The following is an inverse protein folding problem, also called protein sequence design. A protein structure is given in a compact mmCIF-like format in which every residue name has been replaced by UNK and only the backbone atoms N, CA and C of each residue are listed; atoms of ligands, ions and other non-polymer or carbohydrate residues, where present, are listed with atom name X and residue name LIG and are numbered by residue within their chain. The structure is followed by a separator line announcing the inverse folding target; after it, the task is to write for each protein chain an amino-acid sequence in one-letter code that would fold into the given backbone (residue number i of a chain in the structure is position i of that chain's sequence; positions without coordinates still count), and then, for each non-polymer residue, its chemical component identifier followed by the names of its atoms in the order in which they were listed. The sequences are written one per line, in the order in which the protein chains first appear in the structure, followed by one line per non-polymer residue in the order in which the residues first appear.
data_IF_162622986036
#
_entry.id   IF_162622986036
#
_cell.length_a   1.000
_cell.length_b   1.000
_cell.length_c   1.000
_cell.angle_alpha   90.00
_cell.angle_beta   90.00
_cell.angle_gamma   90.00
#
_symmetry.space_group_name_H-M   'P 1'
#
loop_
_entity.id
_entity.type
_entity.pdbx_description
1 polymer ?
#
# COMPACT_ATOMS: atom_id res chain seq x y z
N UNK A 1 1.35 34.24 -12.12
CA UNK A 1 1.07 32.97 -11.48
C UNK A 1 1.78 32.20 -11.32
N UNK A 2 2.83 31.79 -10.45
CA UNK A 2 4.07 30.77 -11.30
C UNK A 2 4.02 29.29 -10.99
N UNK A 3 4.15 28.26 -12.14
CA UNK A 3 3.79 27.00 -11.92
C UNK A 3 4.59 26.51 -10.95
N UNK A 4 5.34 26.65 -10.18
CA UNK A 4 5.91 25.92 -8.90
C UNK A 4 5.09 25.89 -7.83
N UNK A 5 3.82 26.96 -7.66
CA UNK A 5 2.79 27.04 -6.52
C UNK A 5 1.68 25.80 -7.05
N UNK A 6 1.60 25.68 -7.94
CA UNK A 6 0.49 24.75 -8.42
C UNK A 6 0.83 23.48 -8.45
N UNK A 7 2.39 23.40 -8.29
CA UNK A 7 3.03 21.26 -8.24
C UNK A 7 2.88 21.49 -6.67
N UNK A 8 3.39 22.56 -5.83
CA UNK A 8 3.07 22.12 -4.28
C UNK A 8 1.81 22.00 -3.72
N UNK A 9 0.75 22.52 -4.50
CA UNK A 9 -0.25 22.00 -4.24
C UNK A 9 -1.35 20.99 -4.63
N UNK A 10 -0.84 20.28 -5.53
CA UNK A 10 -0.75 18.92 -6.19
C UNK A 10 -0.47 17.41 -5.61
N UNK A 11 0.51 18.05 -4.00
CA UNK A 11 1.09 17.03 -3.54
C UNK A 11 0.71 16.33 -2.04
N UNK A 12 -0.27 16.78 -1.76
CA UNK A 12 -1.18 16.79 -0.24
C UNK A 12 -1.63 15.21 -0.40
N UNK A 13 -1.36 14.16 0.64
CA UNK A 13 -2.04 12.91 0.31
C UNK A 13 -3.28 12.73 0.28
N UNK A 14 -4.28 11.94 -0.30
CA UNK A 14 -5.96 12.06 -0.07
C UNK A 14 -5.83 11.91 1.15
N UNK A 15 -4.95 10.99 2.06
CA UNK A 15 -5.20 10.61 2.97
C UNK A 15 -5.30 11.69 4.76
N UNK A 16 -4.13 12.83 4.00
CA UNK A 16 -4.25 14.02 4.95
C UNK A 16 -5.64 14.65 4.59
N UNK A 17 -6.71 14.31 3.86
CA UNK A 17 -8.09 14.86 4.23
C UNK A 17 -8.92 14.26 5.02
N UNK A 18 -9.00 13.12 5.20
CA UNK A 18 -9.22 12.61 6.38
C UNK A 18 -9.05 13.58 7.38
N UNK A 19 -9.98 14.19 8.34
CA UNK A 19 -9.99 14.73 9.52
C UNK A 19 -9.30 13.94 10.75
N UNK A 20 -10.19 12.55 10.98
CA UNK A 20 -9.47 11.34 11.99
C UNK A 20 -7.77 11.27 11.59
N UNK A 21 -7.48 11.17 10.45
CA UNK A 21 -5.76 11.28 10.06
C UNK A 21 -4.83 12.35 10.51
N UNK A 22 -5.67 13.70 9.69
CA UNK A 22 -4.90 15.05 9.79
C UNK A 22 -4.52 15.23 11.59
N UNK A 23 -5.62 15.11 12.27
CA UNK A 23 -5.32 15.26 13.73
C UNK A 23 -4.06 13.92 14.36
N UNK A 24 -4.35 13.01 13.68
CA UNK A 24 -3.64 11.78 13.97
C UNK A 24 -1.88 12.53 13.75
N UNK A 25 -1.63 12.91 12.34
CA UNK A 25 -0.50 13.14 12.09
C UNK A 25 0.12 14.30 12.54
N UNK A 26 -0.98 15.20 13.12
CA UNK A 26 -0.79 16.84 13.77
C UNK A 26 -0.20 16.35 15.02
N UNK A 27 -0.98 15.16 15.93
CA UNK A 27 -0.53 14.88 17.18
C UNK A 27 0.93 14.44 17.38
N UNK A 28 1.62 13.49 16.32
CA UNK A 28 2.95 12.76 16.67
C UNK A 28 3.94 13.27 16.47
N UNK A 29 4.05 14.87 16.54
CA UNK A 29 5.87 15.38 17.55
C UNK A 29 5.37 15.37 18.59
N UNK A 30 4.31 15.93 19.12
CA UNK A 30 4.02 16.28 20.63
C UNK A 30 4.23 14.34 21.39
N UNK A 31 3.03 13.78 21.09
CA UNK A 31 2.51 12.26 21.39
C UNK A 31 3.74 11.40 21.20
N UNK A 32 4.82 11.40 20.15
CA UNK A 32 5.54 10.48 19.76
C UNK A 32 6.92 10.78 19.72
N UNK A 33 7.15 12.16 19.61
CA UNK A 33 8.65 12.47 19.57
C UNK A 33 8.83 12.35 18.17
N UNK A 34 8.03 12.25 16.79
CA UNK A 34 8.30 12.33 15.73
C UNK A 34 8.73 13.33 14.64
N UNK A 35 10.07 13.23 14.19
CA UNK A 35 10.22 14.18 13.27
C UNK A 35 9.56 14.37 12.15
N UNK A 36 9.61 15.38 10.99
CA UNK A 36 8.74 16.00 10.10
C UNK A 36 8.62 14.59 8.68
N UNK A 37 9.75 13.89 8.81
CA UNK A 37 10.19 13.24 7.99
C UNK A 37 9.52 11.90 7.83
N UNK A 38 9.12 11.11 9.76
CA UNK A 38 8.57 10.35 10.05
C UNK A 38 7.31 10.48 9.86
N UNK A 39 6.44 11.18 9.86
CA UNK A 39 5.32 11.78 10.05
C UNK A 39 5.04 11.74 8.59
N UNK A 40 5.41 12.59 7.94
CA UNK A 40 5.32 11.91 6.08
C UNK A 40 5.67 10.86 5.83
N UNK A 41 6.42 9.85 6.33
CA UNK A 41 6.36 8.70 5.74
C UNK A 41 5.31 7.86 6.65
N UNK A 42 4.54 8.19 8.00
CA UNK A 42 3.47 7.59 8.32
C UNK A 42 2.13 7.50 7.41
N UNK A 43 2.59 8.92 7.26
CA UNK A 43 0.83 9.06 6.06
C UNK A 43 0.99 8.49 4.90
N UNK A 44 2.56 8.35 4.02
CA UNK A 44 2.72 7.84 3.12
C UNK A 44 1.88 6.23 3.26
N UNK A 45 2.95 5.58 4.21
CA UNK A 45 2.25 4.45 4.63
C UNK A 45 0.92 3.84 5.37
N UNK A 46 0.15 4.50 5.64
CA UNK A 46 -1.40 4.22 6.00
C UNK A 46 -1.79 4.20 4.28
N UNK A 47 -1.93 5.59 3.62
CA UNK A 47 -2.63 5.50 2.47
C UNK A 47 -2.07 4.63 1.57
N UNK A 48 -0.54 3.61 1.68
CA UNK A 48 -0.12 2.73 0.95
C UNK A 48 -1.43 1.79 1.26
N UNK A 49 -1.52 1.34 2.68
CA UNK A 49 -2.49 0.18 3.34
C UNK A 49 -3.65 0.09 2.50
N UNK A 50 -4.49 1.43 2.75
CA UNK A 50 -5.46 1.60 2.60
C UNK A 50 -5.59 1.47 0.98
N UNK A 51 -4.75 1.87 -0.22
CA UNK A 51 -5.28 1.38 -1.33
C UNK A 51 -5.47 -0.31 -1.28
N UNK A 52 -4.50 -1.11 -0.45
CA UNK A 52 -4.66 -2.12 -0.48
C UNK A 52 -5.95 -3.15 0.30
N UNK A 53 -6.46 -2.26 1.29
CA UNK A 53 -7.80 -2.63 1.61
C UNK A 53 -8.54 -2.34 0.88
N UNK A 54 -8.44 -1.38 -0.41
CA UNK A 54 -9.80 -0.51 -1.35
C UNK A 54 -10.48 0.10 -0.60
N UNK A 55 -10.30 0.95 0.29
CA UNK A 55 -10.82 1.97 1.23
C UNK A 55 -10.18 3.74 0.85
N UNK A 56 -11.26 4.26 0.20
CA UNK A 56 -10.85 5.29 0.33
C UNK A 56 -10.71 6.28 1.04
N UNK A 57 -9.35 6.84 1.38
CA UNK A 57 -8.81 7.49 2.10
C UNK A 57 -9.45 8.96 2.64
N UNK A 58 -10.30 9.17 1.78
CA UNK A 58 -11.01 10.62 2.26
C UNK A 58 -12.19 10.60 2.92
N UNK A 59 -12.57 9.00 3.01
CA UNK A 59 -13.82 8.46 3.59
C UNK A 59 -13.64 7.44 4.71
N UNK A 60 -11.98 7.51 5.11
CA UNK A 60 -11.67 6.41 6.07
C UNK A 60 -12.56 7.06 7.79
N UNK A 61 -13.17 5.72 8.17
CA UNK A 61 -13.16 5.84 9.14
C UNK A 61 -12.40 4.87 10.14
N UNK A 62 -12.22 4.83 11.22
CA UNK A 62 -11.09 3.76 11.85
C UNK A 62 -11.24 2.52 12.31
N UNK A 63 -12.61 1.94 12.28
CA UNK A 63 -13.77 1.26 12.50
C UNK A 63 -13.78 -0.01 10.64
N UNK A 64 -12.98 0.84 9.86
CA UNK A 64 -13.05 0.18 8.55
C UNK A 64 -11.62 -0.69 8.45
N UNK A 65 -10.66 -0.42 9.43
CA UNK A 65 -9.90 -0.83 9.34
C UNK A 65 -9.45 -2.23 10.50
N UNK A 66 -10.92 -2.94 10.37
CA UNK A 66 -10.86 -4.49 11.07
C UNK A 66 -9.86 -5.06 11.13
N UNK A 67 -9.87 -6.25 11.90
CA UNK A 67 -8.58 -7.20 12.17
C UNK A 67 -8.46 -8.17 10.68
N UNK A 68 -9.84 -8.09 9.85
CA UNK A 68 -10.05 -9.27 8.77
C UNK A 68 -9.13 -8.48 7.47
N UNK A 69 -9.34 -7.40 7.33
CA UNK A 69 -9.36 -6.02 6.13
C UNK A 69 -8.20 -5.56 6.28
N UNK A 70 -6.94 -5.33 7.44
CA UNK A 70 -5.86 -5.02 7.78
C UNK A 70 -4.98 -6.87 7.28
N UNK A 71 -5.50 -7.59 7.34
CA UNK A 71 -5.29 -9.50 7.63
C UNK A 71 -5.14 -9.05 5.87
N UNK A 72 -5.99 -9.21 5.57
CA UNK A 72 -6.22 -9.44 3.98
C UNK A 72 -5.48 -8.60 3.09
N UNK A 73 -5.18 -7.03 3.25
CA UNK A 73 -4.63 -6.09 2.91
C UNK A 73 -3.26 -6.12 2.97
N UNK A 74 -2.68 -6.86 4.09
CA UNK A 74 -1.07 -6.91 4.42
C UNK A 74 -0.89 -7.79 3.48
N UNK A 75 -1.60 -9.20 3.46
CA UNK A 75 -1.32 -10.65 2.69
C UNK A 75 -0.97 -10.24 1.35
N UNK A 76 -2.37 -9.29 0.93
CA UNK A 76 -1.94 -8.65 -0.67
C UNK A 76 -0.80 -7.90 -0.69
N UNK A 77 -0.60 -7.03 -0.30
CA UNK A 77 0.95 -6.40 -0.42
C UNK A 77 2.32 -7.13 -0.37
N UNK A 78 1.72 -8.77 0.77
CA UNK A 78 2.88 -9.30 0.41
C UNK A 78 3.08 -10.72 -0.84
N UNK A 79 1.70 -10.47 -1.71
CA UNK A 79 1.55 -11.20 -3.02
C UNK A 79 2.40 -10.59 -4.04
N UNK A 80 1.97 -9.13 -4.07
CA UNK A 80 2.32 -8.09 -4.71
C UNK A 80 4.37 -7.23 -4.34
N UNK A 81 4.81 -8.52 -3.61
CA UNK A 81 6.53 -8.18 -3.47
C UNK A 81 6.85 -7.06 -2.84
N UNK A 82 5.64 -6.48 -1.81
CA UNK A 82 6.11 -5.33 -1.10
C UNK A 82 7.63 -5.60 -0.06
N UNK A 83 8.39 -5.01 0.06
CA UNK A 83 9.44 -5.32 0.82
C UNK A 83 9.50 -5.27 2.14
N UNK A 84 10.28 -6.09 3.18
CA UNK A 84 10.09 -6.42 4.52
C UNK A 84 10.35 -4.84 5.27
N UNK A 85 10.98 -4.25 4.60
CA UNK A 85 11.41 -2.66 5.40
C UNK A 85 10.09 -1.94 5.13
N UNK A 86 9.54 -1.70 4.12
CA UNK A 86 8.19 -1.39 3.95
C UNK A 86 7.09 -1.57 4.36
N UNK A 87 6.48 -3.16 4.80
CA UNK A 87 5.80 -3.60 5.52
C UNK A 87 5.84 -3.23 6.98
N UNK A 88 7.45 -3.10 7.36
CA UNK A 88 7.57 -3.16 8.71
C UNK A 88 7.32 -1.26 9.29
N UNK A 89 7.79 -0.50 8.15
CA UNK A 89 7.16 1.18 8.32
C UNK A 89 5.67 1.21 8.08
N UNK A 90 4.91 0.17 7.77
CA UNK A 90 3.34 0.14 7.80
C UNK A 90 3.28 -0.27 8.80
N UNK A 91 3.33 -1.50 9.44
CA UNK A 91 2.77 -1.82 10.56
C UNK A 91 3.40 -0.58 11.82
N UNK A 92 4.21 0.12 11.69
CA UNK A 92 4.89 1.24 12.92
C UNK A 92 3.63 1.93 12.42
N UNK A 93 3.54 2.21 11.68
CA UNK A 93 2.20 3.43 11.11
C UNK A 93 0.91 3.70 11.66
N UNK A 94 0.33 2.25 11.00
CA UNK A 94 -0.72 1.32 11.51
C UNK A 94 -1.09 1.37 12.71
N UNK A 95 0.09 1.00 13.75
CA UNK A 95 -0.20 0.69 15.36
C UNK A 95 -0.56 1.86 15.63
N UNK A 96 0.62 3.08 15.46
CA UNK A 96 0.69 4.66 15.62
C UNK A 96 -0.96 5.27 15.55
N UNK A 97 -1.15 5.08 14.38
CA UNK A 97 -3.05 5.51 13.91
C UNK A 97 -3.97 4.81 14.80
N UNK A 98 -3.94 3.34 15.22
CA UNK A 98 -4.62 2.51 15.87
C UNK A 98 -4.86 3.29 17.55
N UNK A 99 -3.69 3.19 18.03
CA UNK A 99 -3.18 3.39 19.30
C UNK A 99 -4.12 5.09 19.38
N UNK A 100 -3.97 5.63 18.37
CA UNK A 100 -4.66 7.40 18.67
C UNK A 100 -6.11 7.36 18.58
N UNK A 101 -6.61 6.06 17.78
CA UNK A 101 -8.08 5.89 17.36
C UNK A 101 -8.33 5.77 18.76
N UNK A 102 -8.15 4.76 19.72
CA UNK A 102 -8.22 3.63 20.34
C UNK A 102 -8.36 5.21 21.55
N UNK A 103 -7.14 6.20 21.74
CA UNK A 103 -7.15 6.58 23.07
C UNK A 103 -7.98 8.07 22.76
N UNK A 104 -9.05 8.26 21.49
CA UNK A 104 -9.99 9.06 21.23
C UNK A 104 -11.25 8.46 21.38
N UNK A 105 -11.69 7.46 21.65
CA UNK A 105 -12.86 6.84 21.74
C UNK A 105 -13.53 6.48 20.39
N UNK A 106 -12.46 6.06 19.49
CA UNK A 106 -12.92 5.84 18.17
C UNK A 106 -13.92 4.37 17.95
N UNK A 107 -13.02 3.93 18.92
CA UNK A 107 -13.67 1.97 19.16
C UNK A 107 -14.78 1.83 19.95
N UNK A 108 -15.68 3.01 20.40
CA UNK A 108 -16.52 2.95 21.80
C UNK A 108 -16.88 1.64 21.58
N UNK A 109 -17.45 0.72 20.86
CA UNK A 109 -18.20 -0.41 20.97
C UNK A 109 -17.59 -1.90 20.01
N UNK A 110 -16.32 -1.70 19.77
CA UNK A 110 -15.58 -2.48 18.43
C UNK A 110 -14.38 -2.70 19.01
N UNK A 111 -13.84 -4.19 19.80
CA UNK A 111 -12.01 -4.44 19.98
C UNK A 111 -11.39 -3.75 18.57
N UNK A 112 -10.36 -2.95 19.11
CA UNK A 112 -9.21 -2.43 18.38
C UNK A 112 -8.68 -3.86 17.28
N UNK A 113 -8.29 -3.57 16.40
CA UNK A 113 -7.12 -4.73 15.59
C UNK A 113 -6.34 -4.93 16.26
N UNK A 114 -5.60 -6.77 16.10
CA UNK A 114 -4.27 -6.40 16.56
C UNK A 114 -3.40 -6.91 15.61
N UNK A 115 -2.58 -5.56 15.60
CA UNK A 115 -1.27 -5.11 14.56
C UNK A 115 -0.14 -6.50 14.82
N UNK A 116 -0.09 -6.47 15.91
CA UNK A 116 1.14 -7.63 16.27
C UNK A 116 1.26 -9.00 15.89
N UNK A 117 -0.61 -9.40 16.01
CA UNK A 117 -1.40 -10.84 15.30
C UNK A 117 -0.64 -10.60 13.92
N UNK A 118 -1.18 -9.20 13.04
CA UNK A 118 -1.29 -9.15 11.56
C UNK A 118 0.51 -9.57 11.12
N UNK A 119 0.85 -8.73 11.76
CA UNK A 119 2.83 -8.63 11.86
C UNK A 119 3.46 -10.31 11.96
N UNK A 120 2.73 -11.48 12.68
CA UNK A 120 3.14 -12.45 13.14
C UNK A 120 2.82 -13.47 12.03
N UNK A 121 1.38 -13.56 11.49
CA UNK A 121 1.01 -14.40 9.75
C UNK A 121 1.63 -13.46 9.15
N UNK A 122 2.23 -11.97 9.14
CA UNK A 122 2.86 -11.60 8.15
C UNK A 122 4.34 -11.80 8.14
N UNK A 123 4.79 -12.75 9.09
CA UNK A 123 6.28 -13.38 8.73
C UNK A 123 6.46 -14.81 8.05
N UNK A 124 5.45 -15.51 8.27
CA UNK A 124 5.55 -16.90 7.64
C UNK A 124 5.79 -16.59 6.10
N UNK A 125 6.71 -17.52 5.95
CA UNK A 125 7.72 -17.19 4.60
C UNK A 125 6.72 -18.06 3.43
N UNK A 126 5.85 -17.26 2.08
CA UNK A 126 5.61 -18.02 1.34
C UNK A 126 6.53 -19.00 1.21
N UNK A 127 5.89 -20.04 0.90
CA UNK A 127 7.34 -20.76 -0.20
C UNK A 127 7.68 -20.27 -1.57
N UNK A 128 8.87 -19.07 -1.91
CA UNK A 128 9.28 -19.47 -2.91
C UNK A 128 9.08 -19.80 -3.81
N UNK A 129 8.00 -19.90 -4.83
CA UNK A 129 7.75 -20.46 -6.02
C UNK A 129 9.01 -20.32 -6.82
N UNK A 130 10.10 -21.24 -7.03
CA UNK A 130 11.11 -21.07 -7.87
C UNK A 130 9.65 -20.71 -9.35
N UNK A 131 10.05 -19.77 -9.68
CA UNK A 131 10.05 -19.99 -11.31
C UNK A 131 10.37 -20.73 -12.60
N UNK A 132 9.06 -21.42 -12.87
CA UNK A 132 9.79 -22.08 -14.07
C UNK A 132 10.50 -21.14 -15.42
N UNK A 133 11.62 -21.09 -15.57
CA UNK A 133 12.33 -19.90 -16.44
C UNK A 133 12.31 -21.05 -17.74
N UNK A 134 11.85 -20.28 -18.98
CA UNK A 134 11.90 -20.86 -19.97
C UNK A 134 13.64 -21.37 -20.58
N UNK A 135 13.84 -22.45 -21.14
CA UNK A 135 14.87 -22.75 -21.18
C UNK A 135 15.82 -22.11 -22.65
N UNK A 136 16.85 -21.79 -22.60
CA UNK A 136 17.19 -21.60 -24.24
C UNK A 136 16.29 -21.78 -25.42
N UNK A 137 16.45 -23.17 -25.75
CA UNK A 137 15.16 -23.55 -26.54
C UNK A 137 14.40 -23.45 -26.44
N UNK A 138 13.79 -23.49 -25.50
CA UNK A 138 11.92 -22.82 -25.62
C UNK A 138 11.92 -21.49 -25.67
N UNK A 139 12.96 -20.71 -25.78
CA UNK A 139 13.28 -19.12 -25.90
C UNK A 139 13.37 -18.84 -27.41
N UNK A 140 14.53 -19.80 -27.89
CA UNK A 140 14.69 -19.81 -29.42
C UNK A 140 13.47 -20.52 -30.27
N UNK A 141 12.48 -21.24 -29.44
CA UNK A 141 11.49 -21.36 -30.58
C UNK A 141 10.25 -20.10 -30.54
N UNK A 142 10.12 -19.52 -29.08
CA UNK A 142 9.16 -18.77 -28.98
C UNK A 142 9.42 -17.17 -30.04
N UNK A 143 11.00 -17.16 -30.29
CA UNK A 143 11.52 -16.09 -31.00
C UNK A 143 11.35 -16.18 -32.30
N UNK A 144 11.61 -17.79 -32.82
CA UNK A 144 11.45 -18.52 -34.26
C UNK A 144 9.67 -18.27 -34.56
N UNK A 145 9.19 -18.56 -33.64
CA UNK A 145 7.66 -18.57 -34.13
C UNK A 145 7.22 -17.54 -34.00
N UNK A 146 7.88 -16.12 -32.92
CA UNK A 146 6.97 -14.90 -32.92
C UNK A 146 7.89 -13.98 -35.23
N UNK A 147 8.87 -14.74 -35.33
CA UNK A 147 9.52 -14.23 -36.42
C UNK A 147 8.72 -14.81 -37.60
N UNK A 148 8.31 -15.88 -37.33
CA UNK A 148 7.64 -16.77 -38.89
C UNK A 148 6.15 -15.88 -38.85
N UNK A 149 5.92 -15.28 -38.21
CA UNK A 149 4.81 -14.12 -38.40
C UNK A 149 3.25 -15.29 -38.73
N UNK A 150 2.14 -14.48 -37.16
CA UNK A 150 1.23 -16.03 -37.49
C UNK A 150 0.28 -14.83 -38.76
N UNK A 151 -0.27 -14.89 -39.96
CA UNK A 151 -1.09 -14.78 -40.41
C UNK A 151 -2.68 -14.03 -39.65
N UNK A 152 -2.27 -12.79 -39.74
CA UNK A 152 -3.70 -11.80 -38.41
C UNK A 152 -2.98 -11.29 -37.21
N UNK A 153 -1.87 -11.88 -37.07
CA UNK A 153 -1.25 -11.59 -35.16
C UNK A 153 -0.83 -10.29 -35.05
N UNK A 154 -1.99 -9.42 -35.49
CA UNK A 154 -1.18 -7.82 -34.83
C UNK A 154 -1.67 -7.82 -33.60
N UNK A 155 -0.21 -8.32 -32.54
CA UNK A 155 -0.48 -8.17 -31.14
C UNK A 155 -1.12 -6.55 -30.60
N UNK A 156 -2.16 -6.35 -30.81
CA UNK A 156 -2.44 -5.17 -30.08
C UNK A 156 -2.42 -5.16 -28.43
N UNK A 157 -1.48 -4.46 -28.15
CA UNK A 157 -0.79 -4.17 -26.80
C UNK A 157 -1.91 -2.76 -26.37
N UNK A 158 -2.90 -3.30 -25.66
CA UNK A 158 -4.22 -2.12 -25.15
C UNK A 158 -2.69 -1.59 -24.27
N UNK A 159 -2.93 -1.56 -23.05
CA UNK A 159 -1.96 -0.84 -22.00
C UNK A 159 0.08 -0.28 -22.70
N UNK A 160 -0.20 -0.66 -23.52
CA UNK A 160 1.41 0.40 -24.27
C UNK A 160 0.56 1.75 -25.50
N UNK A 161 -0.25 1.30 -25.98
CA UNK A 161 -1.17 1.88 -26.41
C UNK A 161 -1.95 3.19 -26.14
N UNK A 162 -2.39 3.18 -25.07
CA UNK A 162 -2.85 4.19 -24.24
C UNK A 162 -1.64 4.95 -23.05
N UNK A 163 -0.65 4.75 -23.19
CA UNK A 163 0.26 5.49 -22.41
C UNK A 163 1.17 6.46 -23.60
N UNK A 164 0.01 7.23 -24.17
CA UNK A 164 0.79 8.98 -24.73
C UNK A 164 -0.30 9.85 -24.29
#
# INVERSE_FOLDING_TARGET
MRPAEAEAASRKLAVEESLVVRDWLTSLPLREDKPRTTIRAYGLALQRLLRYAGIDPANLTPTDLDQATLTNAVSEMRLQGVSKSTLNQTFSAVSSFLDYCDEKDHFADVEPPDVRRIRKISRLKRAEVDPEYFQPSELRELYETARSGIEGSRVHWPLRDFAM
#
